data_IF_352845937421
#
_entry.id   IF_352845937421
#
_cell.length_a   1.000
_cell.length_b   1.000
_cell.length_c   1.000
_cell.angle_alpha   90.00
_cell.angle_beta   90.00
_cell.angle_gamma   90.00
#
_symmetry.space_group_name_H-M   'P 1'
#
loop_
_entity.id
_entity.type
_entity.pdbx_description
1 polymer ?
#
# COMPACT_ATOMS: atom_id res chain seq x y z
N UNK A 1 -19.37 -12.08 19.62
CA UNK A 1 -18.22 -10.50 19.93
C UNK A 1 -18.91 -10.22 18.98
N UNK A 2 -19.08 -8.49 19.29
CA UNK A 2 -20.25 -7.73 18.61
C UNK A 2 -19.21 -7.62 17.43
N UNK A 3 -20.23 -7.86 16.20
CA UNK A 3 -19.38 -8.08 14.59
C UNK A 3 -19.26 -6.39 14.35
N UNK A 4 -19.70 -5.56 14.88
CA UNK A 4 -18.94 -4.30 14.63
C UNK A 4 -17.43 -3.59 15.48
N UNK A 5 -17.64 -4.35 16.48
CA UNK A 5 -15.85 -4.59 17.30
C UNK A 5 -15.14 -5.28 16.80
N UNK A 6 -15.45 -6.06 15.85
CA UNK A 6 -14.48 -6.91 15.34
C UNK A 6 -14.11 -6.31 14.12
N UNK A 7 -15.00 -5.73 13.04
CA UNK A 7 -14.97 -5.02 12.14
C UNK A 7 -13.67 -3.73 12.54
N UNK A 8 -14.21 -3.05 13.42
CA UNK A 8 -13.03 -1.86 14.04
C UNK A 8 -11.49 -2.70 14.04
N UNK A 9 -11.55 -3.70 14.74
CA UNK A 9 -10.21 -4.10 15.17
C UNK A 9 -9.61 -5.01 14.02
N UNK A 10 -10.70 -5.74 12.70
CA UNK A 10 -9.84 -6.03 12.07
C UNK A 10 -9.23 -4.57 11.17
N UNK A 11 -10.19 -3.70 11.00
CA UNK A 11 -9.89 -2.57 10.14
C UNK A 11 -8.70 -1.64 10.55
N UNK A 12 -8.65 -1.46 11.51
CA UNK A 12 -7.03 -0.68 12.11
C UNK A 12 -5.83 -1.84 11.75
N UNK A 13 -6.19 -3.28 12.15
CA UNK A 13 -4.84 -4.05 11.90
C UNK A 13 -4.28 -4.11 10.35
N UNK A 14 -5.35 -4.04 9.56
CA UNK A 14 -5.64 -4.27 8.39
C UNK A 14 -4.73 -2.44 7.59
N UNK A 15 -5.40 -1.87 8.12
CA UNK A 15 -5.04 -0.40 7.34
C UNK A 15 -3.46 0.02 8.05
N UNK A 16 -3.38 -0.24 9.44
CA UNK A 16 -2.49 -0.40 10.00
C UNK A 16 -1.19 -1.01 9.23
N UNK A 17 -1.49 -1.93 8.76
CA UNK A 17 -0.82 -3.06 8.26
C UNK A 17 -0.12 -2.65 6.97
N UNK A 18 -1.10 -2.21 6.16
CA UNK A 18 -0.97 -1.19 4.35
C UNK A 18 0.00 -0.08 4.56
N UNK A 19 -0.11 0.43 5.61
CA UNK A 19 0.82 1.48 5.78
C UNK A 19 2.27 1.06 6.24
N UNK A 20 2.69 0.55 7.20
CA UNK A 20 3.68 -0.69 7.54
C UNK A 20 4.19 -1.23 6.64
N UNK A 21 3.64 -2.28 5.72
CA UNK A 21 4.19 -2.48 4.23
C UNK A 21 4.76 -1.54 3.82
N UNK A 22 3.92 -0.80 2.98
CA UNK A 22 4.68 0.56 2.40
C UNK A 22 5.84 1.44 3.04
N UNK A 23 6.18 0.99 4.56
CA UNK A 23 7.36 2.62 4.81
C UNK A 23 8.00 0.83 5.09
N UNK A 24 8.02 -0.32 5.53
CA UNK A 24 8.83 -1.06 5.25
C UNK A 24 9.64 -1.36 4.10
N UNK A 25 8.70 -1.19 2.92
CA UNK A 25 9.48 -0.88 1.42
C UNK A 25 10.63 0.60 1.48
N UNK A 26 10.15 1.56 1.89
CA UNK A 26 11.30 2.46 2.15
C UNK A 26 12.37 2.33 3.42
N UNK A 27 12.36 1.61 4.24
CA UNK A 27 13.07 1.51 4.86
C UNK A 27 14.17 0.26 4.23
N UNK A 28 13.83 -0.85 3.66
CA UNK A 28 14.78 -2.02 3.56
C UNK A 28 15.60 -1.37 2.24
N UNK A 29 14.83 -0.17 0.87
CA UNK A 29 15.19 0.26 -0.15
C UNK A 29 16.89 1.29 0.39
N UNK A 30 16.33 1.81 1.53
CA UNK A 30 17.15 2.79 1.95
C UNK A 30 18.62 2.40 2.74
N UNK A 31 18.11 1.28 3.05
CA UNK A 31 19.30 0.33 3.89
C UNK A 31 20.22 -0.37 2.34
N UNK A 32 19.45 -1.17 1.76
CA UNK A 32 20.21 -0.95 0.26
C UNK A 32 20.68 -0.28 -0.48
N UNK A 33 20.47 1.03 -0.38
CA UNK A 33 20.89 2.24 -1.16
C UNK A 33 22.07 2.97 -0.65
N UNK A 34 22.02 2.90 0.94
CA UNK A 34 23.07 3.10 1.87
C UNK A 34 22.66 4.74 2.14
N UNK A 35 21.36 4.89 2.10
CA UNK A 35 21.17 5.97 2.45
C UNK A 35 20.80 5.69 4.19
N UNK A 36 20.88 6.45 5.22
CA UNK A 36 21.28 6.01 7.05
C UNK A 36 19.55 6.63 7.23
N UNK A 37 18.54 5.60 8.37
CA UNK A 37 17.52 5.90 8.64
C UNK A 37 17.45 5.64 10.42
N UNK A 38 16.79 7.16 10.48
CA UNK A 38 17.01 7.63 11.99
C UNK A 38 16.11 6.74 12.79
N UNK A 39 14.77 6.38 12.22
CA UNK A 39 12.95 6.26 12.85
C UNK A 39 12.46 5.46 11.97
N UNK A 40 12.01 4.05 12.25
CA UNK A 40 11.11 3.19 12.26
C UNK A 40 10.38 3.07 12.70
N UNK A 41 9.07 4.09 13.04
CA UNK A 41 7.99 4.25 13.55
C UNK A 41 6.36 3.27 13.57
N UNK A 42 6.00 2.37 14.48
CA UNK A 42 4.91 1.89 14.26
C UNK A 42 3.95 2.94 15.15
N UNK A 43 2.90 2.96 14.36
CA UNK A 43 1.91 4.16 14.67
C UNK A 43 2.38 5.63 14.39
N UNK A 44 1.11 6.49 14.83
CA UNK A 44 1.86 8.00 14.05
C UNK A 44 2.33 8.89 15.59
N UNK A 45 2.99 9.82 15.68
CA UNK A 45 3.31 10.40 17.04
C UNK A 45 2.41 10.87 17.59
N UNK A 46 2.52 11.38 18.96
CA UNK A 46 3.82 11.22 19.95
C UNK A 46 4.26 9.98 20.17
N UNK A 47 5.75 9.73 20.49
CA UNK A 47 5.98 8.70 20.93
C UNK A 47 5.56 8.30 21.83
N UNK A 48 5.45 7.15 22.19
CA UNK A 48 5.17 6.25 23.67
C UNK A 48 6.09 5.53 23.71
N UNK A 49 7.07 4.91 23.07
CA UNK A 49 7.81 3.86 23.49
C UNK A 49 9.40 3.57 22.42
N UNK A 50 10.31 3.89 22.85
CA UNK A 50 11.71 3.40 21.84
C UNK A 50 11.67 1.85 22.34
N UNK A 51 11.57 1.09 21.79
CA UNK A 51 11.96 -0.59 22.35
C UNK A 51 13.44 -1.11 21.64
N UNK A 52 13.80 -0.67 20.39
CA UNK A 52 15.02 -1.12 19.78
C UNK A 52 15.58 -0.09 19.10
N UNK A 53 17.11 -0.33 19.53
CA UNK A 53 17.99 0.77 18.27
C UNK A 53 19.09 -0.15 17.88
N UNK A 54 19.29 -0.22 16.68
CA UNK A 54 20.12 -0.93 16.15
C UNK A 54 21.41 -0.48 16.14
N UNK A 55 22.88 -1.08 15.97
CA UNK A 55 23.85 -0.68 16.19
C UNK A 55 24.42 0.44 15.17
N UNK A 56 24.92 1.57 16.04
CA UNK A 56 25.57 2.45 15.04
C UNK A 56 27.01 2.42 14.58
N UNK A 57 27.68 3.58 14.22
CA UNK A 57 29.46 3.79 14.11
C UNK A 57 29.01 5.06 13.91
N UNK A 58 30.41 5.74 15.06
CA UNK A 58 30.88 6.75 14.78
C UNK A 58 32.51 6.63 14.12
N UNK A 59 33.01 7.94 13.54
CA UNK A 59 34.18 8.42 12.82
C UNK A 59 35.26 8.69 13.78
N UNK A 60 36.14 8.71 14.26
CA UNK A 60 37.04 9.23 15.32
C UNK A 60 38.77 9.10 14.70
N UNK A 61 39.02 10.26 13.97
CA UNK A 61 40.61 10.12 13.39
C UNK A 61 40.94 9.02 12.18
N UNK A 62 39.99 9.38 11.35
CA UNK A 62 39.70 8.02 10.30
C UNK A 62 39.40 6.64 11.07
N UNK A 63 39.17 6.47 12.22
CA UNK A 63 38.65 5.35 12.81
C UNK A 63 37.90 4.56 13.18
N UNK A 64 36.80 3.91 12.39
CA UNK A 64 35.09 3.39 12.38
C UNK A 64 35.35 2.56 13.64
N UNK A 65 34.50 3.01 15.13
CA UNK A 65 34.18 2.75 15.56
C UNK A 65 32.58 1.90 15.83
N UNK A 66 32.16 0.51 16.36
CA UNK A 66 30.55 0.33 16.57
C UNK A 66 30.07 1.10 17.66
N UNK A 67 28.95 1.49 17.55
CA UNK A 67 28.29 2.23 18.59
C UNK A 67 27.05 0.61 19.39
N UNK A 68 26.89 0.11 20.12
CA UNK A 68 26.29 -1.12 20.72
C UNK A 68 24.65 -0.69 20.21
N UNK A 69 24.41 -1.93 20.58
CA UNK A 69 22.66 -1.40 20.15
C UNK A 69 22.19 -1.18 21.34
N UNK A 70 21.41 -0.19 21.34
CA UNK A 70 20.38 0.65 22.63
C UNK A 70 21.51 1.71 23.34
N UNK A 71 22.55 1.81 22.83
CA UNK A 71 23.40 2.67 23.59
C UNK A 71 22.81 4.50 23.43
N UNK A 72 22.47 4.62 24.26
CA UNK A 72 22.19 6.00 24.33
C UNK A 72 23.27 7.35 24.72
N UNK A 73 23.41 8.31 23.55
CA UNK A 73 24.55 9.41 23.75
C UNK A 73 24.26 10.10 24.06
N UNK A 74 25.37 10.65 25.21
CA UNK A 74 25.11 11.79 26.19
C UNK A 74 24.53 13.08 25.53
N UNK A 75 24.69 13.04 24.60
CA UNK A 75 24.42 14.60 23.95
C UNK A 75 23.69 14.31 22.38
N UNK A 76 23.15 15.38 21.53
CA UNK A 76 22.35 15.61 20.37
C UNK A 76 23.84 15.42 19.23
N UNK A 77 23.58 14.16 18.35
CA UNK A 77 24.59 13.48 17.50
C UNK A 77 24.80 14.53 16.57
N UNK A 78 23.85 15.10 16.04
CA UNK A 78 24.02 16.40 14.96
C UNK A 78 25.03 18.08 15.42
N UNK A 79 24.72 17.69 17.08
CA UNK A 79 25.50 18.90 17.73
C UNK A 79 27.43 18.70 18.41
N UNK A 80 27.26 17.30 17.95
CA UNK A 80 28.29 16.98 18.10
C UNK A 80 29.83 16.65 16.77
N UNK A 81 29.12 17.06 15.65
CA UNK A 81 29.90 16.80 14.81
C UNK A 81 30.86 17.99 14.66
N UNK A 82 32.16 17.89 13.90
CA UNK A 82 33.97 18.49 14.18
C UNK A 82 34.31 19.13 15.81
N UNK A 83 33.11 18.49 17.00
CA UNK A 83 33.79 19.11 18.64
C UNK A 83 34.87 17.64 18.75
N UNK A 84 35.82 18.19 19.62
CA UNK A 84 36.32 17.38 20.16
C UNK A 84 35.42 16.31 21.50
N UNK A 85 35.79 15.40 21.00
CA UNK A 85 34.98 13.98 21.84
C UNK A 85 36.37 13.22 22.47
N UNK A 86 36.07 12.22 23.83
CA UNK A 86 36.72 11.69 24.59
C UNK A 86 35.85 10.05 24.55
N UNK A 87 36.76 9.12 24.03
CA UNK A 87 35.95 7.38 23.85
C UNK A 87 36.75 6.62 25.20
N UNK A 88 36.02 6.17 25.72
CA UNK A 88 36.14 4.63 26.25
C UNK A 88 35.93 3.53 25.40
N UNK A 89 36.75 2.77 24.91
CA UNK A 89 36.72 1.37 23.89
C UNK A 89 36.81 -0.01 24.46
N UNK A 90 35.65 -0.62 23.65
CA UNK A 90 36.27 -2.47 23.99
C UNK A 90 36.43 -2.77 22.84
N UNK A 91 37.45 -3.92 22.80
CA UNK A 91 38.01 -4.75 21.73
C UNK A 91 37.19 -5.82 21.42
N UNK A 92 36.17 -6.15 21.14
CA UNK A 92 35.37 -7.84 19.95
C UNK A 92 35.60 -8.01 18.84
N UNK A 93 35.47 -9.11 18.73
CA UNK A 93 35.92 -9.51 17.18
C UNK A 93 36.56 -8.71 16.26
N UNK A 94 37.85 -8.24 16.89
CA UNK A 94 38.94 -7.67 16.29
C UNK A 94 38.14 -6.03 16.10
N UNK A 95 36.93 -5.51 16.27
CA UNK A 95 36.49 -4.14 16.15
C UNK A 95 36.58 -3.55 17.33
N UNK A 96 36.64 -2.45 16.96
CA UNK A 96 36.46 -1.11 18.54
C UNK A 96 34.56 -0.94 18.53
N UNK A 97 34.67 -1.44 19.58
CA UNK A 97 32.92 -0.80 20.29
C UNK A 97 33.31 0.29 21.37
N UNK A 98 32.04 1.01 21.64
CA UNK A 98 32.04 1.99 22.02
C UNK A 98 31.34 1.83 23.73
N UNK A 99 32.52 2.34 24.37
CA UNK A 99 31.89 2.04 25.57
C UNK A 99 31.43 3.22 26.50
N UNK A 100 31.98 4.35 26.34
CA UNK A 100 31.55 5.46 27.51
C UNK A 100 32.10 6.27 25.85
N UNK A 101 31.24 8.05 25.66
CA UNK A 101 31.78 9.26 24.82
C UNK A 101 31.01 10.21 25.41
N UNK A 102 32.11 10.97 25.87
CA UNK A 102 32.51 12.53 27.08
C UNK A 102 32.46 13.77 25.36
N UNK A 103 31.76 14.66 25.24
CA UNK A 103 32.44 16.02 24.61
C UNK A 103 33.75 16.35 25.61
N UNK A 104 35.01 16.33 24.68
CA UNK A 104 35.87 16.85 25.27
C UNK A 104 35.97 18.13 25.93
N UNK A 105 36.53 19.13 27.07
CA UNK A 105 36.71 20.29 27.54
C UNK A 105 37.37 21.04 26.76
N UNK A 106 37.17 22.26 26.07
CA UNK A 106 38.26 23.15 25.56
C UNK A 106 38.53 24.05 26.19
N UNK A 107 40.22 23.86 26.26
CA UNK A 107 41.03 24.97 26.43
C UNK A 107 40.88 26.16 25.48
N UNK A 108 40.95 27.73 25.80
CA UNK A 108 40.84 28.53 24.63
C UNK A 108 40.18 28.69 23.33
N UNK A 109 38.96 27.55 23.23
CA UNK A 109 38.40 27.33 22.07
C UNK A 109 38.60 26.04 20.87
N UNK A 110 39.92 25.70 21.10
CA UNK A 110 40.76 24.56 20.64
C UNK A 110 40.54 23.13 21.09
N UNK A 111 40.08 22.16 20.00
CA UNK A 111 40.65 21.28 20.49
C UNK A 111 41.88 20.79 20.24
N UNK A 112 42.54 20.02 21.08
CA UNK A 112 43.73 19.74 20.55
C UNK A 112 44.01 17.61 20.94
N UNK A 113 43.59 16.85 20.16
CA UNK A 113 43.82 15.20 20.38
C UNK A 113 45.13 14.91 21.07
N UNK A 114 44.73 14.17 22.17
CA UNK A 114 46.38 13.53 22.83
C UNK A 114 46.56 12.21 22.36
N UNK A 115 45.49 11.32 22.42
CA UNK A 115 45.30 9.70 22.28
C UNK A 115 44.84 9.69 20.34
N UNK A 116 45.40 9.81 19.46
CA UNK A 116 44.72 9.65 18.53
C UNK A 116 44.45 8.18 17.57
N UNK A 117 45.06 7.50 18.76
CA UNK A 117 44.80 6.08 18.20
C UNK A 117 44.74 5.41 19.91
N UNK A 118 43.51 4.10 20.18
CA UNK A 118 43.48 3.49 21.06
C UNK A 118 44.75 3.44 21.83
N UNK A 119 44.52 3.63 23.05
CA UNK A 119 45.64 3.58 24.11
C UNK A 119 45.12 2.95 25.36
N UNK A 120 45.69 1.70 25.77
CA UNK A 120 45.14 0.91 26.72
C UNK A 120 45.82 1.86 28.39
N UNK A 121 45.07 2.37 28.45
CA UNK A 121 45.03 2.82 30.39
C UNK A 121 45.56 2.08 31.37
N UNK A 122 46.02 2.05 32.67
CA UNK A 122 46.27 0.94 33.43
C UNK A 122 45.15 0.64 34.05
N UNK A 123 43.86 0.57 33.85
CA UNK A 123 42.65 0.49 34.29
C UNK A 123 42.33 -0.79 32.98
N UNK A 124 43.14 -1.00 32.19
CA UNK A 124 42.76 -1.78 31.33
C UNK A 124 41.79 -1.72 30.01
N UNK A 125 41.26 -0.07 30.53
CA UNK A 125 40.36 0.15 29.27
C UNK A 125 41.09 1.03 28.30
N UNK A 126 40.56 0.76 26.82
CA UNK A 126 41.28 1.34 25.86
C UNK A 126 40.43 3.19 25.83
N UNK A 127 41.72 3.64 25.23
CA UNK A 127 41.29 5.09 25.10
C UNK A 127 41.61 5.94 24.01
N UNK A 128 40.62 6.66 23.25
CA UNK A 128 41.32 7.52 22.57
C UNK A 128 40.11 8.93 22.32
N UNK A 129 41.20 9.53 22.12
CA UNK A 129 40.24 10.90 21.65
C UNK A 129 40.70 11.91 20.34
N UNK A 130 39.89 12.58 19.68
CA UNK A 130 39.48 13.58 18.53
C UNK A 130 38.49 14.01 18.28
N UNK A 131 38.66 14.61 17.16
CA UNK A 131 37.10 15.35 16.38
C UNK A 131 36.40 14.01 15.92
N UNK A 132 35.23 14.35 16.07
CA UNK A 132 34.70 13.16 15.69
C UNK A 132 34.45 13.83 14.14
N UNK A 133 34.09 12.87 13.46
CA UNK A 133 34.07 13.20 11.63
C UNK A 133 32.68 13.37 10.90
N UNK A 134 32.06 11.53 11.64
CA UNK A 134 30.68 11.33 11.35
C UNK A 134 29.98 10.64 12.47
N UNK A 135 28.84 10.42 12.65
CA UNK A 135 27.95 9.54 13.74
C UNK A 135 26.59 9.49 13.13
N UNK A 136 26.44 7.79 13.55
CA UNK A 136 25.27 7.36 12.52
C UNK A 136 25.18 6.92 14.08
N UNK A 137 23.87 7.03 14.57
CA UNK A 137 23.31 6.20 15.97
C UNK A 137 22.54 4.63 15.29
N UNK A 138 22.53 4.51 14.41
CA UNK A 138 21.57 3.30 14.05
C UNK A 138 19.98 3.94 14.41
N UNK A 139 19.34 2.49 13.73
CA UNK A 139 17.53 2.78 13.47
C UNK A 139 17.26 2.63 14.46
N UNK A 140 16.00 3.63 15.30
CA UNK A 140 15.44 3.61 16.18
C UNK A 140 13.79 2.99 15.95
N UNK A 141 13.62 1.78 16.11
CA UNK A 141 12.41 1.35 16.57
C UNK A 141 11.32 1.75 17.75
N UNK A 142 10.29 2.25 17.10
CA UNK A 142 9.57 3.53 18.37
C UNK A 142 8.43 2.87 18.03
N UNK A 143 7.51 2.82 19.05
CA UNK A 143 6.01 2.56 18.89
C UNK A 143 5.31 3.79 19.68
N UNK A 144 4.41 4.46 19.07
CA UNK A 144 3.74 5.33 18.86
C UNK A 144 2.16 5.16 19.65
N UNK A 145 2.01 6.20 20.34
CA UNK A 145 0.42 6.19 20.59
C UNK A 145 -1.10 6.29 20.16
N UNK A 146 -0.54 6.69 18.76
CA UNK A 146 -1.62 6.71 17.88
C UNK A 146 -1.92 4.90 16.60
N UNK A 147 -2.37 4.01 16.85
CA UNK A 147 -2.07 2.84 16.32
C UNK A 147 -2.86 2.68 14.70
N UNK A 148 -1.93 3.70 13.83
CA UNK A 148 -2.99 3.99 12.52
C UNK A 148 -1.44 3.94 11.42
N UNK A 149 -0.93 3.03 11.08
CA UNK A 149 0.24 3.04 10.55
C UNK A 149 1.43 2.93 10.76
N UNK A 150 2.34 3.83 9.96
CA UNK A 150 3.75 3.87 11.16
C UNK A 150 4.53 4.82 9.98
N UNK A 151 5.55 5.27 10.40
CA UNK A 151 6.39 6.00 9.83
C UNK A 151 8.17 5.60 9.22
N UNK A 152 8.69 5.96 8.03
CA UNK A 152 10.33 6.31 8.23
C UNK A 152 10.60 7.40 7.90
N UNK A 153 11.91 7.59 8.76
CA UNK A 153 12.82 8.90 8.98
C UNK A 153 13.68 8.61 8.10
N UNK A 154 13.75 8.89 7.05
CA UNK A 154 15.22 8.82 6.52
C UNK A 154 15.81 9.92 6.67
N UNK A 155 17.23 9.81 7.10
CA UNK A 155 18.25 11.06 7.32
C UNK A 155 18.41 11.92 6.65
N UNK A 156 18.54 13.01 6.74
CA UNK A 156 18.41 14.37 5.89
C UNK A 156 17.13 14.14 4.88
N UNK A 157 15.65 13.89 5.01
CA UNK A 157 15.33 13.97 3.95
C UNK A 157 14.76 14.72 3.10
N UNK A 158 15.10 16.44 3.74
CA UNK A 158 14.47 17.73 2.86
C UNK A 158 15.59 18.15 3.39
N UNK A 159 16.82 17.96 3.42
CA UNK A 159 18.49 18.33 3.59
C UNK A 159 19.65 18.46 2.28
N UNK A 160 19.84 18.76 1.46
CA UNK A 160 20.61 18.10 0.94
C UNK A 160 22.30 18.16 1.36
N UNK A 161 22.49 19.08 2.44
CA UNK A 161 23.49 18.57 3.26
C UNK A 161 24.43 18.10 3.83
N UNK A 162 23.42 17.31 4.32
CA UNK A 162 23.30 16.13 5.90
C UNK A 162 23.75 14.78 4.87
N UNK A 163 24.94 14.76 5.33
CA UNK A 163 26.25 13.23 4.87
C UNK A 163 25.64 12.34 5.30
N UNK A 164 25.03 11.08 4.34
CA UNK A 164 24.62 9.63 4.39
C UNK A 164 22.94 9.91 4.09
N UNK A 165 22.09 11.32 3.93
CA UNK A 165 21.05 11.39 4.46
C UNK A 165 20.55 11.31 2.56
N UNK A 166 18.90 10.95 2.89
CA UNK A 166 18.13 10.61 1.33
C UNK A 166 18.32 12.29 0.47
N UNK A 167 18.17 13.07 0.71
CA UNK A 167 18.42 14.39 0.04
C UNK A 167 19.88 14.85 -0.74
N UNK A 168 20.81 13.90 0.07
CA UNK A 168 22.02 13.93 -0.32
C UNK A 168 22.57 12.69 -1.33
N UNK A 169 21.89 12.22 -1.49
CA UNK A 169 22.14 11.17 -2.24
C UNK A 169 22.31 11.32 -3.54
N UNK A 170 22.74 10.24 -4.51
CA UNK A 170 22.17 10.01 -6.22
C UNK A 170 20.97 10.54 -6.55
N UNK A 171 20.02 10.72 -7.37
CA UNK A 171 18.69 10.62 -7.88
C UNK A 171 18.31 9.61 -7.81
N UNK A 172 19.12 8.42 -8.62
CA UNK A 172 18.63 7.51 -8.64
C UNK A 172 18.59 6.24 -7.67
N UNK A 173 19.71 6.57 -6.62
CA UNK A 173 19.20 5.59 -5.55
C UNK A 173 17.72 6.71 -4.68
N UNK A 174 17.81 7.74 -4.69
CA UNK A 174 15.82 8.73 -4.30
C UNK A 174 14.97 8.08 -4.94
N UNK A 175 15.22 7.86 -6.38
CA UNK A 175 14.08 7.00 -7.29
C UNK A 175 13.76 5.59 -6.39
N UNK A 176 14.85 4.85 -6.28
CA UNK A 176 14.49 3.58 -5.76
C UNK A 176 14.43 3.50 -4.53
N UNK A 177 14.28 4.71 -3.57
CA UNK A 177 14.00 4.72 -2.37
C UNK A 177 12.51 4.61 -2.01
N UNK A 178 11.75 5.55 -3.14
CA UNK A 178 10.73 6.05 -3.25
C UNK A 178 9.64 5.23 -3.76
N UNK A 179 10.22 4.74 -4.98
CA UNK A 179 9.47 4.26 -5.56
C UNK A 179 9.31 2.48 -4.56
N UNK A 180 9.70 2.17 -3.50
CA UNK A 180 9.86 0.97 -2.66
C UNK A 180 8.82 0.96 -2.29
N UNK A 181 8.62 1.74 -1.46
CA UNK A 181 6.91 2.00 -0.50
C UNK A 181 5.85 1.82 -1.56
N UNK A 182 5.22 2.44 -2.62
CA UNK A 182 4.23 1.69 -3.02
C UNK A 182 4.63 0.27 -3.78
N UNK A 183 5.66 -0.17 -4.58
CA UNK A 183 6.18 -1.35 -4.81
C UNK A 183 5.22 -2.53 -3.88
N UNK A 184 6.00 -2.15 -2.58
CA UNK A 184 5.75 -2.72 -1.71
C UNK A 184 4.00 -2.94 -0.90
N UNK A 185 3.58 -1.88 -1.83
CA UNK A 185 1.83 -2.25 -1.61
C UNK A 185 1.80 -2.97 -2.83
N UNK A 186 1.87 -2.85 -3.94
CA UNK A 186 1.40 -3.87 -5.06
C UNK A 186 1.82 -4.81 -5.40
N UNK A 187 3.04 -5.47 -4.24
CA UNK A 187 3.21 -6.54 -3.87
C UNK A 187 2.71 -7.53 -2.73
N UNK A 188 1.96 -6.38 -1.76
CA UNK A 188 1.30 -7.01 -0.56
C UNK A 188 -0.34 -7.57 -1.38
N UNK A 189 -0.53 -6.43 -2.36
CA UNK A 189 -1.54 -6.20 -2.81
C UNK A 189 -2.36 -7.96 -3.81
N UNK A 190 -1.08 -8.10 -4.54
CA UNK A 190 -0.81 -9.55 -5.17
C UNK A 190 -1.09 -10.72 -4.62
N UNK A 191 0.03 -10.57 -3.24
CA UNK A 191 0.20 -11.67 -2.35
C UNK A 191 -1.88 -12.04 -1.35
N UNK A 192 -2.18 -10.84 -0.92
CA UNK A 192 -3.95 -10.70 -0.88
C UNK A 192 -4.55 -11.22 -1.69
N UNK A 193 -4.26 -10.90 -3.06
CA UNK A 193 -5.06 -11.55 -4.19
C UNK A 193 -5.19 -13.17 -4.17
N UNK A 194 -3.96 -13.44 -4.31
CA UNK A 194 -3.62 -14.88 -4.14
C UNK A 194 -4.00 -15.65 -2.89
N UNK A 195 -4.17 -14.79 -2.12
CA UNK A 195 -5.02 -15.66 -0.65
C UNK A 195 -6.35 -15.81 -1.08
N UNK A 196 -7.20 -14.79 -1.55
CA UNK A 196 -8.43 -14.63 -1.83
C UNK A 196 -8.83 -15.38 -3.06
N UNK A 197 -7.92 -15.67 -4.58
CA UNK A 197 -8.42 -16.93 -5.16
C UNK A 197 -7.68 -18.40 -4.63
N UNK A 198 -7.19 -18.21 -3.96
CA UNK A 198 -6.78 -20.01 -2.99
C UNK A 198 -8.25 -19.64 -2.24
N UNK A 199 -9.05 -19.23 -2.17
CA UNK A 199 -10.15 -19.19 -0.86
C UNK A 199 -11.56 -19.76 -1.98
N UNK A 200 -11.83 -18.76 -2.65
CA UNK A 200 -12.89 -18.51 -3.80
C UNK A 200 -12.70 -19.08 -4.94
N UNK A 201 -11.35 -19.89 -5.80
CA UNK A 201 -10.92 -20.18 -6.98
C UNK A 201 -9.90 -18.72 -7.86
N UNK A 202 -9.97 -19.84 -8.47
CA UNK A 202 -9.32 -18.74 -9.94
C UNK A 202 -10.59 -18.30 -11.10
N UNK A 203 -10.21 -17.42 -11.72
CA UNK A 203 -11.35 -17.08 -12.85
C UNK A 203 -11.22 -17.90 -13.86
N UNK A 204 -12.25 -18.71 -14.67
CA UNK A 204 -11.77 -19.18 -15.76
C UNK A 204 -11.81 -18.36 -16.96
N UNK A 205 -11.09 -18.65 -17.49
CA UNK A 205 -11.12 -17.56 -19.19
C UNK A 205 -12.38 -17.59 -20.06
N UNK A 206 -12.96 -19.01 -19.98
CA UNK A 206 -13.79 -19.41 -20.72
C UNK A 206 -15.23 -19.74 -20.76
N UNK A 207 -15.39 -19.57 -19.34
CA UNK A 207 -16.78 -19.84 -18.57
C UNK A 207 -17.46 -18.72 -17.95
N UNK A 208 -18.42 -18.17 -18.62
CA UNK A 208 -19.00 -17.50 -18.30
C UNK A 208 -20.47 -17.62 -17.13
N UNK A 209 -20.52 -16.82 -16.08
CA UNK A 209 -21.50 -16.96 -14.96
C UNK A 209 -22.27 -15.58 -14.63
N UNK A 210 -23.75 -15.92 -14.44
CA UNK A 210 -24.49 -15.20 -14.21
C UNK A 210 -24.20 -14.92 -12.97
N UNK A 211 -23.91 -13.53 -11.97
CA UNK A 211 -24.05 -14.11 -10.74
C UNK A 211 -25.21 -13.07 -10.16
N UNK A 212 -25.92 -11.96 -10.87
CA UNK A 212 -27.41 -11.04 -10.67
C UNK A 212 -28.19 -11.22 -11.91
N UNK A 213 -29.16 -11.35 -11.32
CA UNK A 213 -29.84 -11.09 -12.08
C UNK A 213 -30.90 -9.68 -11.32
N UNK A 214 -31.42 -8.45 -12.01
CA UNK A 214 -32.19 -7.31 -11.80
C UNK A 214 -33.82 -8.21 -11.88
N UNK A 215 -35.14 -7.83 -11.25
CA UNK A 215 -36.38 -7.81 -10.95
C UNK A 215 -36.72 -7.06 -11.85
N UNK A 216 -37.77 -7.76 -12.30
CA UNK A 216 -38.61 -7.23 -13.52
C UNK A 216 -37.81 -7.25 -14.60
N UNK A 217 -36.39 -7.70 -15.19
CA UNK A 217 -35.46 -7.53 -16.35
C UNK A 217 -36.27 -8.48 -17.18
N UNK A 218 -35.02 -8.00 -18.74
CA UNK A 218 -35.69 -8.96 -19.94
C UNK A 218 -34.85 -10.25 -19.62
N UNK A 219 -34.18 -10.38 -18.72
CA UNK A 219 -33.30 -11.77 -18.20
C UNK A 219 -34.67 -12.43 -16.91
N UNK A 220 -35.23 -11.62 -16.24
CA UNK A 220 -35.72 -11.86 -14.89
C UNK A 220 -37.23 -12.51 -15.96
N UNK A 221 -37.63 -12.21 -16.82
CA UNK A 221 -39.07 -12.28 -17.45
C UNK A 221 -38.45 -13.41 -18.61
N UNK A 222 -37.42 -13.77 -19.33
CA UNK A 222 -37.06 -14.87 -19.74
C UNK A 222 -36.42 -16.28 -18.89
N UNK A 223 -36.56 -15.95 -17.59
CA UNK A 223 -36.50 -16.99 -15.95
C UNK A 223 -34.73 -17.44 -16.44
N UNK A 224 -33.75 -16.27 -16.38
CA UNK A 224 -32.46 -16.52 -16.12
C UNK A 224 -32.32 -16.15 -14.91
N UNK A 225 -31.61 -17.38 -13.87
CA UNK A 225 -30.90 -16.79 -12.63
C UNK A 225 -29.71 -17.02 -12.15
N UNK A 226 -29.46 -16.39 -10.73
CA UNK A 226 -28.00 -16.44 -10.60
C UNK A 226 -27.39 -17.81 -10.36
N UNK A 227 -26.63 -17.85 -10.91
CA UNK A 227 -25.69 -19.14 -11.28
C UNK A 227 -25.59 -20.00 -12.26
N UNK A 228 -26.03 -19.57 -13.21
CA UNK A 228 -26.64 -19.97 -14.58
C UNK A 228 -25.47 -19.77 -15.36
N UNK A 229 -24.50 -20.75 -15.67
CA UNK A 229 -23.52 -20.43 -17.05
C UNK A 229 -23.80 -20.65 -18.29
N UNK A 230 -23.42 -19.42 -19.36
CA UNK A 230 -23.47 -19.29 -20.80
C UNK A 230 -22.73 -20.39 -21.57
N UNK A 231 -23.74 -20.78 -21.97
CA UNK A 231 -22.65 -22.22 -22.90
C UNK A 231 -23.10 -21.58 -24.47
N UNK A 232 -23.91 -20.95 -25.10
CA UNK A 232 -24.37 -20.38 -26.12
C UNK A 232 -25.22 -19.21 -26.03
N UNK A 233 -25.03 -18.32 -26.93
CA UNK A 233 -26.09 -16.93 -27.48
C UNK A 233 -26.19 -16.37 -28.94
N UNK A 234 -27.29 -16.57 -29.46
CA UNK A 234 -27.38 -16.52 -30.68
C UNK A 234 -27.18 -17.71 -31.55
N UNK A 235 -27.01 -18.72 -31.16
CA UNK A 235 -25.95 -19.86 -31.97
C UNK A 235 -24.78 -19.69 -31.82
N UNK A 236 -24.16 -19.07 -31.23
CA UNK A 236 -22.48 -19.58 -30.90
C UNK A 236 -22.30 -19.21 -29.69
N UNK A 237 -21.20 -20.54 -29.61
CA UNK A 237 -20.49 -20.65 -28.26
C UNK A 237 -19.91 -19.60 -27.80
N UNK A 238 -19.69 -19.01 -26.17
CA UNK A 238 -19.55 -18.18 -25.59
C UNK A 238 -18.24 -18.89 -24.90
N UNK A 239 -17.02 -17.89 -25.09
CA UNK A 239 -15.68 -18.31 -24.66
C UNK A 239 -15.74 -17.03 -23.51
N UNK A 240 -16.18 -15.68 -24.04
CA UNK A 240 -15.93 -14.71 -23.21
C UNK A 240 -16.92 -13.61 -23.11
N UNK A 241 -16.72 -12.98 -21.99
CA UNK A 241 -17.96 -11.75 -21.44
C UNK A 241 -17.49 -10.58 -22.25
N UNK A 242 -16.95 -10.56 -23.33
CA UNK A 242 -16.57 -9.35 -24.23
C UNK A 242 -17.75 -10.02 -25.30
N UNK A 243 -17.69 -11.33 -25.92
CA UNK A 243 -18.16 -11.59 -27.14
C UNK A 243 -20.15 -11.86 -26.78
N UNK A 244 -20.05 -12.50 -25.53
CA UNK A 244 -21.38 -12.38 -25.18
C UNK A 244 -22.36 -10.71 -24.66
N UNK A 245 -21.54 -9.72 -24.50
CA UNK A 245 -22.13 -8.32 -24.24
C UNK A 245 -22.03 -7.96 -25.70
N UNK A 246 -21.42 -8.46 -26.86
CA UNK A 246 -21.37 -8.03 -28.15
C UNK A 246 -22.78 -8.93 -28.79
N UNK A 247 -22.73 -9.96 -28.73
CA UNK A 247 -24.18 -11.14 -28.91
C UNK A 247 -25.65 -10.19 -28.74
N UNK A 248 -25.57 -9.41 -27.31
CA UNK A 248 -26.82 -8.93 -26.26
C UNK A 248 -26.95 -7.79 -27.06
N UNK A 249 -25.86 -6.37 -27.23
CA UNK A 249 -25.80 -5.52 -28.06
C UNK A 249 -26.40 -5.51 -29.14
N UNK A 250 -25.89 -6.28 -30.10
CA UNK A 250 -26.21 -6.79 -31.18
C UNK A 250 -27.84 -7.47 -31.90
N UNK A 251 -28.39 -7.69 -30.34
CA UNK A 251 -29.52 -7.86 -30.61
C UNK A 251 -30.63 -7.36 -30.62
N UNK A 252 -30.94 -6.29 -29.54
CA UNK A 252 -31.32 -5.15 -29.53
C UNK A 252 -33.04 -5.08 -29.83
N UNK A 253 -34.20 -5.23 -28.78
CA UNK A 253 -35.73 -5.74 -29.22
C UNK A 253 -35.62 -6.51 -30.19
N UNK A 254 -34.62 -7.74 -30.16
CA UNK A 254 -34.80 -9.10 -30.32
C UNK A 254 -34.62 -10.46 -29.61
N UNK A 255 -35.88 -11.15 -29.97
CA UNK A 255 -35.10 -12.58 -29.38
C UNK A 255 -33.98 -12.88 -29.52
N UNK A 256 -33.39 -12.92 -28.48
CA UNK A 256 -32.07 -13.83 -28.73
C UNK A 256 -32.06 -15.41 -27.95
N UNK A 257 -31.74 -16.25 -28.17
CA UNK A 257 -32.02 -18.00 -27.92
C UNK A 257 -30.83 -17.91 -27.34
N UNK A 258 -30.72 -18.14 -26.14
CA UNK A 258 -29.54 -18.53 -24.84
C UNK A 258 -29.76 -20.09 -24.53
N UNK A 259 -28.90 -20.68 -24.55
CA UNK A 259 -28.57 -21.94 -23.97
C UNK A 259 -27.36 -22.14 -22.94
N UNK A 260 -27.52 -22.36 -21.64
CA UNK A 260 -27.45 -22.31 -20.20
C UNK A 260 -27.04 -23.29 -19.57
N UNK A 261 -26.56 -23.41 -18.74
CA UNK A 261 -26.55 -24.74 -17.49
C UNK A 261 -26.82 -23.93 -16.60
N UNK A 262 -27.91 -25.27 -16.14
CA UNK A 262 -28.20 -24.94 -14.88
C UNK A 262 -28.39 -26.21 -14.21
N UNK A 263 -27.37 -26.12 -12.99
CA UNK A 263 -27.98 -27.42 -11.46
C UNK A 263 -27.46 -29.18 -12.60
N UNK A 264 -26.60 -28.42 -13.42
CA UNK A 264 -25.59 -29.83 -14.43
C UNK A 264 -26.67 -29.86 -15.67
N UNK A 265 -27.89 -29.20 -16.18
CA UNK A 265 -28.63 -29.42 -16.87
C UNK A 265 -28.64 -28.29 -17.95
N UNK A 266 -28.51 -28.51 -19.40
CA UNK A 266 -29.07 -27.60 -20.19
C UNK A 266 -30.00 -27.50 -20.48
N UNK A 267 -30.31 -25.95 -20.46
CA UNK A 267 -31.36 -25.06 -20.68
C UNK A 267 -31.33 -23.88 -21.51
N UNK A 268 -32.73 -24.69 -22.54
CA UNK A 268 -32.94 -23.45 -24.12
C UNK A 268 -33.28 -21.92 -23.86
N UNK A 269 -33.49 -20.99 -23.56
CA UNK A 269 -34.26 -19.46 -22.89
C UNK A 269 -34.54 -18.68 -23.96
N UNK A 270 -35.24 -17.87 -24.36
CA UNK A 270 -35.17 -17.05 -24.95
C UNK A 270 -35.20 -15.46 -24.38
N UNK A 271 -34.28 -14.65 -24.16
CA UNK A 271 -34.21 -12.95 -23.76
C UNK A 271 -34.49 -12.18 -24.91
N UNK A 272 -35.04 -11.34 -24.50
CA UNK A 272 -35.15 -10.19 -25.90
C UNK A 272 -34.24 -8.56 -24.76
N UNK A 273 -33.44 -8.28 -25.36
CA UNK A 273 -32.46 -7.33 -24.88
C UNK A 273 -33.09 -5.90 -25.12
N UNK A 274 -33.48 -5.14 -24.03
CA UNK A 274 -33.67 -4.07 -24.21
C UNK A 274 -32.90 -2.50 -24.56
N UNK A 275 -33.59 -1.51 -25.64
CA UNK A 275 -32.69 -0.60 -26.17
C UNK A 275 -32.99 0.36 -25.09
N UNK A 276 -34.53 -0.05 -24.39
CA UNK A 276 -34.91 1.32 -23.67
C UNK A 276 -34.13 1.33 -22.11
N UNK A 277 -33.48 0.27 -21.91
CA UNK A 277 -32.75 0.79 -20.83
C UNK A 277 -31.26 1.37 -20.23
N UNK A 278 -31.44 1.70 -19.39
CA UNK A 278 -30.37 2.70 -19.22
C UNK A 278 -28.76 1.83 -19.61
N UNK A 279 -28.09 2.28 -19.92
CA UNK A 279 -26.29 1.53 -20.45
C UNK A 279 -25.68 1.09 -18.77
N UNK A 280 -26.50 1.74 -18.26
CA UNK A 280 -25.61 1.32 -16.91
C UNK A 280 -25.96 0.14 -16.19
N UNK A 281 -27.20 -0.24 -16.69
CA UNK A 281 -27.91 -1.20 -15.92
C UNK A 281 -28.38 -2.82 -16.96
N UNK A 282 -27.44 -2.28 -18.02
CA UNK A 282 -27.71 -2.92 -19.47
C UNK A 282 -28.52 -3.36 -20.14
N UNK A 283 -28.86 -4.13 -21.08
CA UNK A 283 -30.03 -4.20 -22.04
C UNK A 283 -30.74 -6.05 -21.64
N UNK A 284 -30.12 -6.39 -20.98
CA UNK A 284 -30.59 -7.28 -20.02
C UNK A 284 -31.24 -7.81 -18.70
N UNK A 285 -30.55 -6.73 -18.04
CA UNK A 285 -30.22 -6.51 -16.71
C UNK A 285 -29.88 -7.31 -16.13
N UNK A 286 -28.47 -7.91 -15.71
CA UNK A 286 -27.45 -9.19 -15.65
C UNK A 286 -26.31 -8.31 -15.39
N UNK A 287 -25.63 -9.32 -13.86
CA UNK A 287 -24.31 -9.03 -13.47
C UNK A 287 -23.54 -9.99 -14.52
N UNK A 288 -22.55 -10.44 -14.69
CA UNK A 288 -21.88 -11.80 -15.02
C UNK A 288 -20.77 -11.60 -15.87
N UNK A 289 -19.76 -12.41 -15.33
CA UNK A 289 -18.38 -12.52 -14.99
C UNK A 289 -17.78 -13.75 -15.20
N UNK A 290 -16.70 -14.07 -15.06
CA UNK A 290 -16.19 -15.84 -15.16
C UNK A 290 -16.55 -16.15 -13.97
N UNK A 291 -16.95 -17.46 -14.53
CA UNK A 291 -16.89 -18.79 -13.29
C UNK A 291 -15.36 -18.59 -12.30
N UNK A 292 -15.87 -18.80 -11.11
CA UNK A 292 -14.93 -19.00 -10.13
C UNK A 292 -14.10 -20.71 -10.35
N UNK A 293 -13.54 -21.47 -10.41
CA UNK A 293 -13.21 -22.67 -10.54
C UNK A 293 -11.78 -23.13 -9.38
N UNK A 294 -12.08 -24.21 -8.35
CA UNK A 294 -10.84 -24.24 -7.58
C UNK A 294 -9.54 -24.32 -8.12
N UNK A 295 -8.36 -23.76 -7.32
CA UNK A 295 -7.75 -23.59 -7.91
C UNK A 295 -6.73 -24.88 -7.45
N UNK A 296 -5.62 -25.90 -8.19
CA UNK A 296 -5.16 -27.24 -7.95
C UNK A 296 -4.08 -26.78 -6.82
N UNK A 297 -3.23 -25.87 -7.30
CA UNK A 297 -2.40 -25.54 -5.98
C UNK A 297 -2.41 -24.12 -5.88
N UNK A 298 -2.13 -23.38 -4.88
CA UNK A 298 -1.63 -21.57 -4.51
C UNK A 298 -0.83 -21.30 -5.77
N UNK A 299 -0.03 -21.96 -6.16
CA UNK A 299 1.02 -20.94 -7.74
C UNK A 299 0.00 -20.93 -8.72
N UNK A 300 -0.71 -21.69 -8.85
CA UNK A 300 -1.91 -21.41 -9.41
C UNK A 300 -2.61 -20.06 -9.78
N UNK A 301 -2.75 -19.04 -8.74
CA UNK A 301 -3.24 -18.30 -7.99
C UNK A 301 -2.54 -16.82 -8.48
N UNK A 302 -1.11 -17.21 -8.63
CA UNK A 302 -0.49 -16.20 -9.00
C UNK A 302 -0.36 -15.38 -9.87
N UNK A 303 -0.32 -15.62 -11.03
CA UNK A 303 -1.22 -15.46 -12.44
C UNK A 303 -1.83 -14.42 -12.62
N UNK A 304 -3.02 -15.13 -11.93
CA UNK A 304 -4.09 -14.24 -11.89
C UNK A 304 -4.19 -13.65 -10.71
N UNK A 305 -3.48 -13.30 -9.80
CA UNK A 305 -3.67 -11.95 -8.88
C UNK A 305 -3.04 -10.78 -9.47
N UNK A 306 -2.01 -10.99 -10.20
CA UNK A 306 -0.51 -10.21 -11.25
C UNK A 306 -2.15 -9.64 -12.32
N UNK A 307 -3.12 -10.69 -12.48
CA UNK A 307 -3.76 -9.98 -13.82
C UNK A 307 -5.03 -8.99 -13.05
N UNK A 308 -5.28 -9.58 -12.06
CA UNK A 308 -6.29 -8.51 -11.00
C UNK A 308 -5.76 -7.40 -10.79
N UNK A 309 -4.49 -7.85 -10.19
CA UNK A 309 -4.09 -6.08 -10.17
C UNK A 309 -3.51 -5.14 -11.19
N UNK A 310 -2.92 -5.62 -12.44
CA UNK A 310 -2.94 -5.26 -13.42
C UNK A 310 -4.34 -4.80 -13.90
N UNK A 311 -5.31 -5.46 -13.60
CA UNK A 311 -7.05 -4.77 -14.44
C UNK A 311 -7.05 -3.31 -14.01
N UNK A 312 -6.74 -3.45 -11.99
CA UNK A 312 -7.40 -3.17 -10.73
C UNK A 312 -6.23 -1.55 -11.75
N UNK A 313 -4.87 -1.48 -11.77
CA UNK A 313 -3.96 -0.46 -12.45
C UNK A 313 -4.50 0.09 -13.50
N UNK A 314 -4.85 -0.73 -14.46
CA UNK A 314 -5.61 0.31 -15.81
C UNK A 314 -6.82 0.78 -15.36
N UNK A 315 -7.84 0.35 -14.44
CA UNK A 315 -8.96 0.78 -14.30
C UNK A 315 -8.56 2.37 -13.77
N UNK A 316 -7.85 2.23 -12.49
CA UNK A 316 -7.66 3.64 -12.48
C UNK A 316 -6.34 4.91 -12.74
N UNK A 317 -5.98 4.10 -14.10
CA UNK A 317 -5.00 4.90 -15.36
C UNK A 317 -6.16 5.56 -16.68
N UNK A 318 -7.28 5.00 -16.29
CA UNK A 318 -8.13 4.70 -17.74
C UNK A 318 -9.59 5.84 -17.26
N UNK A 319 -9.29 5.85 -15.87
CA UNK A 319 -11.17 5.77 -14.71
C UNK A 319 -11.27 7.94 -15.52
N UNK A 320 -10.17 8.65 -15.17
CA UNK A 320 -11.03 10.33 -15.83
C UNK A 320 -10.84 9.98 -17.07
N UNK A 321 -10.77 9.43 -18.20
CA UNK A 321 -11.14 9.11 -19.39
C UNK A 321 -12.28 8.54 -19.80
N UNK A 322 -13.01 7.60 -19.14
CA UNK A 322 -14.32 7.12 -18.85
C UNK A 322 -15.03 7.95 -18.59
N UNK A 323 -15.14 8.76 -16.83
CA UNK A 323 -15.75 9.76 -16.86
C UNK A 323 -15.89 10.79 -17.69
N UNK A 324 -14.98 11.38 -18.44
CA UNK A 324 -15.05 12.48 -19.39
C UNK A 324 -15.95 11.71 -20.75
N UNK A 325 -16.12 10.54 -20.80
CA UNK A 325 -16.63 10.35 -22.07
C UNK A 325 -17.91 9.74 -21.49
N UNK A 326 -18.53 10.09 -20.29
CA UNK A 326 -19.38 9.67 -19.63
C UNK A 326 -19.74 8.22 -20.11
N UNK A 327 -18.77 7.08 -20.12
CA UNK A 327 -19.21 5.92 -20.04
C UNK A 327 -19.30 5.46 -18.07
N UNK A 328 -18.62 6.39 -17.38
CA UNK A 328 -18.83 6.04 -15.63
C UNK A 328 -19.51 7.59 -15.43
N UNK A 329 -21.02 7.48 -14.60
CA UNK A 329 -21.49 8.59 -13.87
C UNK A 329 -20.44 9.42 -12.59
N UNK A 330 -20.29 10.27 -12.92
CA UNK A 330 -19.70 11.08 -12.04
C UNK A 330 -20.03 10.80 -10.35
N UNK A 331 -21.03 10.68 -10.35
CA UNK A 331 -21.53 10.04 -8.78
C UNK A 331 -20.95 8.85 -8.63
N UNK A 332 -20.85 7.69 -9.54
CA UNK A 332 -20.16 6.69 -9.19
C UNK A 332 -18.94 6.46 -9.00
N UNK A 333 -18.27 7.30 -9.59
CA UNK A 333 -16.81 7.77 -9.60
C UNK A 333 -15.95 8.84 -8.22
N UNK A 334 -17.56 8.65 -6.70
CA UNK A 334 -17.14 9.58 -6.09
C UNK A 334 -15.86 9.00 -4.77
N UNK A 335 -15.11 9.79 -4.57
CA UNK A 335 -13.80 9.49 -3.50
C UNK A 335 -14.76 9.30 -2.08
N UNK A 336 -14.27 8.01 -1.47
CA UNK A 336 -14.13 7.92 -0.33
C UNK A 336 -13.49 8.15 0.69
N UNK A 337 -13.73 8.84 2.22
CA UNK A 337 -12.49 9.28 3.13
C UNK A 337 -12.66 7.77 4.28
N UNK A 338 -11.63 7.68 5.12
CA UNK A 338 -11.57 6.81 5.73
C UNK A 338 -12.64 6.53 6.54
N UNK A 339 -13.86 7.40 6.47
CA UNK A 339 -15.27 7.10 7.18
C UNK A 339 -15.95 5.90 6.18
N UNK A 340 -15.93 6.35 5.20
CA UNK A 340 -16.79 5.70 4.19
C UNK A 340 -15.80 4.10 3.64
N UNK A 341 -14.66 4.36 3.54
CA UNK A 341 -14.17 2.88 3.44
C UNK A 341 -14.12 1.84 4.55
N UNK A 342 -14.54 2.33 6.05
CA UNK A 342 -14.87 1.77 7.10
C UNK A 342 -16.23 1.42 6.94
N UNK A 343 -17.26 2.15 6.49
CA UNK A 343 -18.14 1.80 6.46
C UNK A 343 -18.42 0.87 5.63
N UNK A 344 -18.01 0.31 4.32
CA UNK A 344 -17.89 -0.71 3.24
C UNK A 344 -16.98 -2.02 3.87
N UNK A 345 -15.77 -1.55 4.65
CA UNK A 345 -15.40 -2.76 5.06
C UNK A 345 -16.31 -3.46 6.28
N UNK A 346 -16.57 -2.63 6.97
CA UNK A 346 -17.92 -3.43 7.97
C UNK A 346 -19.16 -3.92 7.53
N UNK A 347 -19.61 -3.53 6.35
CA UNK A 347 -20.76 -4.28 5.70
C UNK A 347 -20.20 -5.47 4.99
N UNK A 348 -19.05 -5.28 4.64
CA UNK A 348 -18.24 -6.97 4.16
C UNK A 348 -17.68 -7.73 4.84
N UNK A 349 -17.25 -7.29 6.11
CA UNK A 349 -17.34 -8.20 7.37
C UNK A 349 -18.41 -8.90 7.53
N UNK A 350 -19.49 -8.34 7.60
CA UNK A 350 -21.27 -8.47 8.22
C UNK A 350 -21.61 -9.51 7.22
N UNK A 351 -21.26 -9.65 6.02
CA UNK A 351 -21.70 -9.97 5.02
C UNK A 351 -20.68 -11.47 4.94
N UNK A 352 -19.29 -11.33 5.02
CA UNK A 352 -18.67 -12.81 5.35
C UNK A 352 -18.97 -13.24 6.65
N UNK A 353 -19.50 -12.91 7.59
CA UNK A 353 -19.78 -13.54 9.02
C UNK A 353 -21.49 -14.42 8.50
N UNK A 354 -22.15 -13.30 8.08
CA UNK A 354 -23.85 -14.08 7.46
C UNK A 354 -23.60 -15.25 6.71
N UNK A 355 -22.64 -15.15 5.28
CA UNK A 355 -22.67 -16.46 4.76
C UNK A 355 -22.23 -17.41 5.08
N UNK A 356 -21.32 -17.41 5.64
CA UNK A 356 -20.59 -18.50 6.77
C UNK A 356 -21.49 -19.43 7.53
N UNK A 357 -22.40 -18.41 8.24
CA UNK A 357 -23.86 -19.03 8.94
C UNK A 357 -24.63 -19.81 8.29
N UNK A 358 -24.86 -19.39 6.93
CA UNK A 358 -25.78 -19.84 5.99
C UNK A 358 -25.41 -21.73 5.29
N UNK A 359 -24.40 -22.07 5.10
CA UNK A 359 -23.64 -22.97 4.64
C UNK A 359 -23.75 -24.14 5.63
N UNK A 360 -24.39 -24.06 6.77
CA UNK A 360 -24.76 -25.34 7.86
C UNK A 360 -26.42 -25.63 7.13
N UNK A 361 -26.99 -24.83 6.43
CA UNK A 361 -28.51 -25.45 5.40
C UNK A 361 -28.15 -25.51 4.19
N UNK A 362 -27.95 -27.00 3.71
CA UNK A 362 -28.26 -27.70 2.22
C UNK A 362 -28.26 -27.02 1.30
N UNK A 363 -27.48 -25.71 0.78
CA UNK A 363 -27.25 -25.04 -0.64
C UNK A 363 -25.67 -24.99 -0.30
N UNK A 364 -24.72 -25.21 -1.30
CA UNK A 364 -23.02 -24.97 -1.68
C UNK A 364 -23.26 -23.35 -1.67
N UNK A 365 -23.08 -22.12 -0.86
CA UNK A 365 -23.23 -20.96 -1.56
C UNK A 365 -21.64 -21.30 -2.08
N UNK A 366 -21.30 -19.93 -2.95
CA UNK A 366 -20.29 -20.10 -3.58
C UNK A 366 -19.42 -19.30 -2.77
N UNK A 367 -17.82 -20.06 -2.16
CA UNK A 367 -17.28 -19.16 -1.24
C UNK A 367 -17.16 -17.63 -1.80
N UNK A 368 -17.21 -16.54 -1.21
CA UNK A 368 -17.33 -15.53 -1.28
C UNK A 368 -16.49 -15.21 0.22
N UNK A 369 -15.63 -14.00 -0.30
CA UNK A 369 -14.77 -13.12 0.85
C UNK A 369 -14.01 -11.89 0.22
N UNK A 370 -15.73 -11.31 0.69
CA UNK A 370 -15.48 -9.45 0.26
C UNK A 370 -14.13 -8.89 1.03
N UNK A 371 -14.18 -8.82 1.88
CA UNK A 371 -13.41 -8.67 2.99
C UNK A 371 -11.98 -8.53 2.96
N UNK A 372 -11.23 -9.84 2.30
CA UNK A 372 -10.15 -9.80 1.10
C UNK A 372 -10.44 -9.22 0.17
N UNK A 373 -11.09 -9.60 -0.29
CA UNK A 373 -11.10 -8.56 -1.65
C UNK A 373 -11.11 -7.44 -1.40
N UNK A 374 -11.56 -6.55 -0.79
CA UNK A 374 -11.38 -5.11 -0.46
C UNK A 374 -10.00 -4.66 0.10
N UNK A 375 -9.62 -5.56 0.71
CA UNK A 375 -8.71 -5.45 1.72
C UNK A 375 -6.79 -5.42 0.28
N UNK A 376 -7.33 -6.31 -0.36
CA UNK A 376 -6.35 -6.37 -1.89
C UNK A 376 -6.56 -5.31 -2.56
N UNK A 377 -7.39 -4.90 -2.94
CA UNK A 377 -7.90 -3.55 -3.70
C UNK A 377 -7.37 -2.11 -3.24
N UNK A 378 -7.87 -1.84 -1.56
CA UNK A 378 -7.18 -0.89 -1.08
C UNK A 378 -5.49 -0.92 -0.96
N UNK A 379 -5.28 -1.96 -0.74
CA UNK A 379 -3.75 -2.69 -0.72
C UNK A 379 -3.27 -1.72 -2.34
N UNK A 380 -3.49 -1.88 -2.92
CA UNK A 380 -3.50 -1.99 -4.57
C UNK A 380 -3.65 -0.45 -4.92
N UNK A 381 -4.47 -0.13 -4.30
CA UNK A 381 -4.72 1.44 -4.33
C UNK A 381 -3.85 2.40 -3.08
N UNK A 382 -3.70 2.33 -2.75
CA UNK A 382 -2.67 2.52 -1.73
C UNK A 382 -1.43 2.97 -2.26
N UNK A 383 -0.99 1.69 -3.18
CA UNK A 383 0.26 1.88 -3.97
C UNK A 383 0.39 2.88 -5.07
N UNK A 384 -1.10 2.29 -5.76
CA UNK A 384 -1.11 3.15 -7.06
C UNK A 384 -0.91 5.31 -6.84
N UNK A 385 -2.03 4.83 -5.48
CA UNK A 385 -2.38 6.88 -4.92
C UNK A 385 -0.57 7.50 -4.60
N UNK A 386 -0.07 6.47 -4.23
CA UNK A 386 1.56 7.38 -3.95
C UNK A 386 2.35 7.12 -5.01
N UNK A 387 1.85 6.54 -5.95
CA UNK A 387 2.69 7.32 -7.32
C UNK A 387 2.24 8.49 -7.89
N UNK A 388 0.81 8.92 -7.85
CA UNK A 388 0.57 10.27 -8.40
C UNK A 388 1.58 11.06 -8.54
N UNK A 389 1.65 11.86 -8.99
CA UNK A 389 2.85 13.01 -9.49
C UNK A 389 2.07 14.27 -8.61
N UNK A 390 1.71 13.98 -7.21
CA UNK A 390 0.70 14.64 -6.50
C UNK A 390 1.71 15.21 -5.42
N UNK A 391 1.62 16.24 -5.10
CA UNK A 391 3.13 17.14 -3.61
C UNK A 391 2.06 16.41 -2.03
N UNK A 392 3.23 16.43 -1.68
CA UNK A 392 2.90 15.12 -0.29
C UNK A 392 2.80 14.03 -0.86
N UNK A 393 2.68 13.02 -2.13
CA UNK A 393 3.26 11.47 -1.67
C UNK A 393 4.38 11.66 -2.41
N UNK A 394 4.58 10.11 -2.26
CA UNK A 394 5.75 9.67 -2.94
C UNK A 394 6.11 9.94 -4.63
N UNK A 395 5.03 10.12 -5.03
CA UNK A 395 5.06 9.99 -6.62
C UNK A 395 5.48 11.44 -7.08
N UNK A 396 4.72 12.62 -5.87
CA UNK A 396 5.22 14.08 -6.16
C UNK A 396 6.53 14.17 -5.86
N UNK A 397 7.16 13.37 -5.00
CA UNK A 397 8.81 13.61 -4.68
C UNK A 397 9.55 12.92 -5.94
N UNK A 398 8.85 12.17 -7.09
CA UNK A 398 9.89 11.33 -7.73
C UNK A 398 9.20 12.12 -9.00
N UNK A 399 8.54 13.25 -8.79
CA UNK A 399 8.34 14.33 -10.02
C UNK A 399 9.50 14.83 -9.94
N UNK A 400 9.85 15.63 -8.82
CA UNK A 400 10.46 16.81 -8.96
C UNK A 400 12.36 16.60 -9.20
N UNK A 401 12.50 14.75 -8.78
CA UNK A 401 13.99 13.98 -9.01
C UNK A 401 13.89 13.69 -10.78
N UNK A 402 13.14 13.57 -11.13
CA UNK A 402 13.38 13.09 -13.17
C UNK A 402 13.99 14.43 -14.01
N UNK A 403 13.36 15.57 -13.99
CA UNK A 403 13.82 16.84 -14.10
C UNK A 403 15.53 17.06 -13.87
N UNK A 404 16.03 16.37 -12.51
CA UNK A 404 17.14 16.48 -11.44
C UNK A 404 18.09 15.70 -12.72
N UNK A 405 17.84 14.75 -12.96
CA UNK A 405 17.92 13.49 -13.54
C UNK A 405 18.35 13.68 -15.00
N UNK A 406 17.59 14.54 -16.16
CA UNK A 406 17.58 14.74 -16.95
C UNK A 406 18.36 15.91 -17.50
N UNK A 407 18.42 17.48 -16.63
CA UNK A 407 18.67 18.28 -16.76
C UNK A 407 19.88 18.77 -16.04
N UNK A 408 20.20 17.55 -14.95
CA UNK A 408 21.30 17.66 -14.14
C UNK A 408 21.25 19.24 -13.45
N UNK A 409 20.62 19.48 -13.36
CA UNK A 409 19.63 20.85 -12.17
C UNK A 409 18.72 20.41 -11.10
N UNK A 410 19.31 20.33 -9.98
CA UNK A 410 18.00 20.17 -8.69
C UNK A 410 17.38 21.04 -8.58
N UNK A 411 16.25 21.03 -8.41
CA UNK A 411 15.13 22.13 -8.06
C UNK A 411 15.34 22.40 -6.77
N UNK A 412 15.45 24.21 -6.26
CA UNK A 412 15.97 24.38 -4.77
C UNK A 412 14.67 23.59 -3.66
N UNK A 413 15.39 22.87 -2.92
CA UNK A 413 14.45 22.35 -1.86
C UNK A 413 13.28 23.41 -1.08
N UNK A 414 13.68 24.36 -1.02
CA UNK A 414 13.00 25.38 -0.18
C UNK A 414 11.39 25.43 -0.93
N UNK A 415 11.78 25.47 -2.80
CA UNK A 415 10.47 25.63 -3.40
C UNK A 415 10.21 24.12 -3.44
N UNK A 416 10.95 22.95 -3.33
CA UNK A 416 9.77 21.40 -3.30
C UNK A 416 9.45 21.52 -1.96
N UNK A 417 10.04 21.57 -0.87
CA UNK A 417 9.13 21.72 0.48
C UNK A 417 8.09 22.67 0.69
N UNK A 418 7.79 23.94 0.10
CA UNK A 418 6.60 24.89 0.16
C UNK A 418 5.77 23.97 -0.71
N UNK A 419 5.90 23.78 -1.72
CA UNK A 419 4.97 22.42 -2.40
C UNK A 419 4.49 21.62 -2.13
N UNK A 420 5.28 20.86 -1.66
CA UNK A 420 4.93 19.82 -0.45
C UNK A 420 4.21 19.74 0.74
N UNK A 421 4.08 21.15 1.12
CA UNK A 421 3.49 21.32 2.44
C UNK A 421 2.18 21.94 1.82
N UNK A 422 2.33 22.89 0.62
CA UNK A 422 1.10 23.31 0.18
C UNK A 422 -0.18 21.92 -0.06
N UNK A 423 0.66 20.80 -0.67
CA UNK A 423 -0.36 19.68 -1.20
C UNK A 423 -0.67 19.13 -0.28
N UNK A 424 0.24 19.24 1.16
CA UNK A 424 -0.30 18.48 2.25
C UNK A 424 -1.41 18.73 2.89
N UNK A 425 -1.30 20.58 3.08
CA UNK A 425 -2.50 20.96 3.42
C UNK A 425 -3.36 20.74 2.53
N UNK A 426 -3.71 20.85 1.67
CA UNK A 426 -5.33 20.78 0.57
C UNK A 426 -5.51 19.13 0.27
N UNK A 427 -4.54 18.27 0.68
CA UNK A 427 -4.92 16.36 1.08
C UNK A 427 -5.76 16.74 2.00
N UNK A 428 -5.41 17.52 3.46
CA UNK A 428 -5.69 17.27 4.96
C UNK A 428 -7.46 18.08 4.67
N UNK A 429 -7.26 19.22 3.90
CA UNK A 429 -9.19 19.71 3.62
C UNK A 429 -9.89 18.53 2.96
N UNK A 430 -8.99 18.13 1.81
CA UNK A 430 -9.48 17.31 0.99
C UNK A 430 -10.66 16.36 1.59
N UNK A 431 -9.42 15.62 2.43
CA UNK A 431 -9.93 14.83 3.55
C UNK A 431 -11.21 14.86 4.55
N UNK A 432 -10.57 15.87 4.84
CA UNK A 432 -12.03 16.32 6.07
C UNK A 432 -13.43 16.81 4.94
N UNK A 433 -13.37 17.47 4.34
CA UNK A 433 -14.43 17.60 3.48
C UNK A 433 -15.05 16.01 2.36
N UNK A 434 -14.19 15.14 2.11
CA UNK A 434 -14.72 13.72 1.55
C UNK A 434 -15.00 13.13 3.08
N UNK A 435 -14.52 13.14 4.48
CA UNK A 435 -15.38 12.53 5.47
C UNK A 435 -16.79 13.13 5.47
N UNK A 436 -16.95 14.64 5.67
CA UNK A 436 -17.59 15.34 6.11
C UNK A 436 -18.93 14.67 4.89
N UNK A 437 -18.58 14.36 3.49
CA UNK A 437 -19.48 14.22 2.41
C UNK A 437 -20.21 12.78 2.81
N UNK A 438 -19.00 11.91 3.60
CA UNK A 438 -19.51 10.55 3.73
C UNK A 438 -20.66 10.34 4.80
N UNK A 439 -20.57 11.38 5.69
CA UNK A 439 -21.22 10.99 7.11
C UNK A 439 -22.24 11.70 6.56
N UNK A 440 -22.65 12.74 5.93
CA UNK A 440 -23.86 13.11 5.26
C UNK A 440 -24.54 12.67 4.06
N UNK A 441 -23.94 12.30 3.39
CA UNK A 441 -24.36 11.19 2.15
C UNK A 441 -23.71 9.96 1.77
N UNK A 442 -23.66 8.87 2.62
CA UNK A 442 -23.04 7.99 2.93
C UNK A 442 -23.35 6.96 1.65
N UNK A 443 -22.18 6.41 1.42
CA UNK A 443 -21.82 5.37 0.36
C UNK A 443 -22.85 4.22 0.60
N UNK A 444 -23.94 3.53 0.07
CA UNK A 444 -25.06 2.37 0.00
C UNK A 444 -24.13 1.54 -1.26
N UNK A 445 -23.79 0.23 -0.61
CA UNK A 445 -22.94 -1.02 -1.39
C UNK A 445 -23.78 -1.90 -1.53
N UNK A 446 -24.82 -2.52 -2.37
CA UNK A 446 -25.82 -3.26 -2.56
C UNK A 446 -24.44 -4.36 -2.71
N UNK A 447 -24.24 -5.37 -2.20
CA UNK A 447 -23.48 -6.57 -2.21
C UNK A 447 -24.50 -7.67 -2.53
N UNK A 448 -24.23 -8.23 -3.41
CA UNK A 448 -25.18 -9.06 -4.40
C UNK A 448 -25.37 -10.46 -3.52
#
# INVERSE_FOLDING_TARGET
MNTDFLAGVIFILVFGGMIFIHELGHYLASLWMGVEVEEFGFGIPPRAWRFWRFKGSLTLNNQTIEIPRNFDLPFLAEDSLNRGVDVALNRVDDKWVLETIQLAATEDGQYRPNKTAPVQGSDGKWRMDGILQKISQGTEFTLNWLPLGGFVRPKGENDPNVAGGLAAAAPWRRLVVLFAGPIMNLIAGVFVFSMLFSQIGIPSDNIIQLYSVEKDSPADVAGLRANDVFLSAGGETITSQTQLRKIILGSLDQPLDLVILRDGEELSLTATPSSARPAEIGALGIGMGPKYVPAESWFETIPHSFSATYYQIEFFITLPGRIMSGEIASEQARFSGLFGIFNVFQETVAEDVASREVVTSSSVPEPTNYTLEIIASLTITIGIFNLLPFPALDGGRIFFIIPEMIFRKRVPHQFENAVHAAGMLFLIAFMIYVNVMDFVNPIQIDLP
#
